data_IF_623737973836
#
_entry.id   IF_623737973836
#
_cell.length_a   1.000
_cell.length_b   1.000
_cell.length_c   1.000
_cell.angle_alpha   90.00
_cell.angle_beta   90.00
_cell.angle_gamma   90.00
#
_symmetry.space_group_name_H-M   'P 1'
#
loop_
_entity.id
_entity.type
_entity.pdbx_description
1 polymer ?
#
# COMPACT_ATOMS: atom_id res chain seq x y z
N UNK A 1 -13.79 -2.30 -10.46
CA UNK A 1 -14.03 -1.38 -11.70
C UNK A 1 -13.82 -0.05 -11.77
N UNK A 2 -14.34 0.34 -10.44
CA UNK A 2 -13.78 2.19 -10.44
C UNK A 2 -12.81 2.57 -10.24
N UNK A 3 -12.53 1.92 -8.90
CA UNK A 3 -10.97 2.29 -9.28
C UNK A 3 -9.80 2.15 -10.73
N UNK A 4 -10.13 0.71 -11.14
CA UNK A 4 -9.79 0.54 -12.76
C UNK A 4 -9.89 1.75 -13.90
N UNK A 5 -11.49 2.38 -13.93
CA UNK A 5 -11.46 3.72 -14.76
C UNK A 5 -10.86 4.58 -14.24
N UNK A 6 -10.45 4.81 -13.01
CA UNK A 6 -9.70 5.84 -12.01
C UNK A 6 -8.71 6.10 -13.20
N UNK A 7 -7.77 4.53 -12.62
CA UNK A 7 -6.13 4.52 -13.36
C UNK A 7 -6.06 5.41 -14.58
N UNK A 8 -7.39 4.26 -15.36
CA UNK A 8 -7.51 4.26 -17.12
C UNK A 8 -7.48 5.64 -17.55
N UNK A 9 -7.96 6.46 -16.46
CA UNK A 9 -8.71 7.78 -16.88
C UNK A 9 -7.15 8.46 -16.53
N UNK A 10 -6.43 8.89 -15.44
CA UNK A 10 -5.35 9.08 -15.17
C UNK A 10 -4.29 8.70 -16.70
N UNK A 11 -4.12 7.53 -17.05
CA UNK A 11 -3.42 7.06 -17.95
C UNK A 11 -3.47 7.16 -19.65
N UNK A 12 -4.89 7.57 -19.62
CA UNK A 12 -5.55 8.32 -20.71
C UNK A 12 -4.95 9.60 -21.27
N UNK A 13 -4.81 10.61 -19.91
CA UNK A 13 -5.09 12.16 -20.67
C UNK A 13 -3.69 12.44 -21.19
N UNK A 14 -2.98 11.42 -21.00
CA UNK A 14 -1.30 12.15 -22.13
C UNK A 14 -1.75 11.62 -23.26
N UNK A 15 -1.97 10.23 -23.47
CA UNK A 15 -2.40 10.01 -25.06
C UNK A 15 -3.50 10.53 -25.77
N UNK A 16 -4.67 11.18 -24.86
CA UNK A 16 -5.68 11.82 -25.32
C UNK A 16 -4.92 13.07 -25.93
N UNK A 17 -4.25 13.89 -25.14
CA UNK A 17 -3.75 15.11 -25.86
C UNK A 17 -2.88 15.32 -27.28
N UNK A 18 -1.44 13.68 -26.89
CA UNK A 18 -0.88 13.33 -28.50
C UNK A 18 -2.00 12.89 -29.37
N UNK A 19 -2.95 12.51 -29.09
CA UNK A 19 -4.05 12.29 -30.15
C UNK A 19 -4.55 13.38 -30.86
N UNK A 20 -4.94 14.77 -29.76
CA UNK A 20 -4.87 15.95 -30.05
C UNK A 20 -3.83 16.70 -31.04
N UNK A 21 -2.45 16.76 -30.53
CA UNK A 21 -1.70 16.76 -31.46
C UNK A 21 -1.54 16.06 -33.05
N UNK A 22 -1.78 14.98 -32.65
CA UNK A 22 -1.80 14.63 -34.08
C UNK A 22 -2.50 14.52 -35.28
N UNK A 23 -3.98 15.55 -35.28
CA UNK A 23 -4.35 15.96 -35.76
C UNK A 23 -4.05 17.21 -36.67
N UNK A 24 -3.01 17.30 -36.04
CA UNK A 24 -2.55 19.01 -36.52
C UNK A 24 -0.99 18.34 -37.36
N UNK A 25 -0.12 17.57 -36.75
CA UNK A 25 1.00 16.90 -37.55
C UNK A 25 1.10 15.87 -37.47
N UNK A 26 2.21 15.22 -38.33
CA UNK A 26 2.63 14.01 -38.10
C UNK A 26 4.18 13.88 -37.88
N UNK A 27 4.80 13.98 -37.02
CA UNK A 27 6.01 14.75 -36.88
C UNK A 27 6.89 13.00 -36.68
N UNK A 28 8.26 13.09 -36.61
CA UNK A 28 8.90 11.77 -36.52
C UNK A 28 9.13 12.03 -34.91
N UNK A 29 8.71 13.43 -34.24
CA UNK A 29 9.09 13.53 -33.10
C UNK A 29 8.37 13.04 -31.75
N UNK A 30 6.82 13.50 -32.37
CA UNK A 30 5.16 13.08 -31.80
C UNK A 30 5.43 11.46 -31.92
N UNK A 31 5.42 11.06 -33.36
CA UNK A 31 5.49 9.21 -33.14
C UNK A 31 6.12 8.56 -31.90
N UNK A 32 7.68 9.37 -31.52
CA UNK A 32 8.58 9.07 -31.03
C UNK A 32 8.41 9.13 -28.96
N UNK A 33 7.37 10.28 -28.88
CA UNK A 33 7.07 10.58 -28.18
C UNK A 33 5.86 9.60 -27.07
N UNK A 34 4.84 9.36 -28.40
CA UNK A 34 4.24 8.14 -27.54
C UNK A 34 4.55 6.81 -28.03
N UNK A 35 5.64 6.28 -28.76
CA UNK A 35 6.26 5.19 -28.61
C UNK A 35 6.99 5.12 -26.87
N UNK A 36 7.62 6.04 -26.59
CA UNK A 36 7.87 6.24 -25.48
C UNK A 36 7.24 6.16 -23.98
N UNK A 37 6.14 6.80 -24.14
CA UNK A 37 4.82 6.82 -23.33
C UNK A 37 4.42 5.32 -23.25
N UNK A 38 4.17 4.54 -24.30
CA UNK A 38 3.55 3.50 -24.26
C UNK A 38 4.72 2.44 -23.63
N UNK A 39 6.10 2.63 -23.60
CA UNK A 39 7.30 1.45 -23.34
C UNK A 39 6.88 2.09 -21.60
N UNK A 40 6.90 3.32 -21.23
CA UNK A 40 7.44 3.32 -19.58
C UNK A 40 5.96 3.30 -19.23
N UNK A 41 4.75 3.03 -19.37
CA UNK A 41 3.52 2.93 -18.89
C UNK A 41 3.44 1.28 -19.02
N UNK A 42 3.91 0.51 -20.02
CA UNK A 42 3.95 -1.10 -19.90
C UNK A 42 4.59 -1.47 -18.34
N UNK A 43 5.84 -0.84 -18.44
CA UNK A 43 7.09 -1.08 -17.34
C UNK A 43 6.54 -1.22 -16.10
N UNK A 44 6.12 0.34 -15.78
CA UNK A 44 5.46 0.54 -15.04
C UNK A 44 3.87 -0.25 -14.07
N UNK A 45 3.41 -0.43 -15.18
CA UNK A 45 2.31 -1.39 -15.11
C UNK A 45 2.77 -2.49 -14.71
N UNK A 46 3.64 -3.54 -15.38
CA UNK A 46 3.84 -4.10 -14.93
C UNK A 46 4.80 -4.80 -13.61
N UNK A 47 5.64 -3.79 -13.41
CA UNK A 47 6.30 -3.91 -12.08
C UNK A 47 5.12 -3.72 -10.93
N UNK A 48 4.50 -2.91 -11.28
CA UNK A 48 3.32 -3.12 -9.83
C UNK A 48 2.21 -4.26 -10.09
N UNK A 49 2.22 -4.56 -11.14
CA UNK A 49 1.39 -5.87 -11.12
C UNK A 49 1.94 -6.68 -10.62
N UNK A 50 2.90 -7.32 -11.01
CA UNK A 50 3.71 -8.16 -10.71
C UNK A 50 4.44 -8.21 -8.88
N UNK A 51 4.79 -6.75 -8.58
CA UNK A 51 5.17 -6.72 -7.00
C UNK A 51 3.97 -7.13 -6.23
N UNK A 52 2.70 -6.76 -6.52
CA UNK A 52 1.61 -6.59 -5.85
C UNK A 52 1.41 -8.07 -5.58
N UNK A 53 0.96 -8.83 -7.02
CA UNK A 53 0.73 -10.43 -6.61
C UNK A 53 1.69 -11.15 -6.30
N UNK A 54 3.12 -10.82 -6.03
CA UNK A 54 4.15 -11.41 -5.43
C UNK A 54 3.61 -11.10 -3.98
N UNK A 55 3.65 -10.14 -3.35
CA UNK A 55 3.67 -9.56 -1.96
C UNK A 55 2.49 -9.62 -1.26
N UNK A 56 1.15 -9.97 -2.18
CA UNK A 56 0.21 -10.59 -1.40
C UNK A 56 0.41 -11.30 -0.44
N UNK A 57 0.68 -12.62 -0.99
CA UNK A 57 0.64 -13.84 -0.34
C UNK A 57 1.65 -13.89 0.92
N UNK A 58 2.36 -12.61 1.14
CA UNK A 58 3.18 -12.42 2.09
C UNK A 58 2.20 -11.71 3.30
N UNK A 59 1.79 -10.25 2.75
CA UNK A 59 1.77 -9.11 3.64
C UNK A 59 -0.17 -9.57 3.78
N UNK A 60 -0.84 -10.16 3.36
CA UNK A 60 -2.19 -9.87 3.02
C UNK A 60 -3.07 -8.81 2.68
N UNK A 61 -2.31 -7.52 2.05
CA UNK A 61 -2.46 -6.49 1.93
C UNK A 61 -2.29 -5.89 0.45
N UNK A 62 -2.46 -5.08 -0.34
CA UNK A 62 -2.69 -4.30 -1.67
C UNK A 62 -1.11 -3.42 -1.66
N UNK A 63 -0.13 -3.46 -2.37
CA UNK A 63 0.85 -2.77 -2.92
C UNK A 63 0.42 -1.41 -2.64
N UNK A 64 1.64 -1.21 -1.68
CA UNK A 64 1.58 0.83 -0.81
C UNK A 64 3.32 1.03 -1.07
N UNK A 65 3.47 2.06 -0.76
CA UNK A 65 5.01 2.25 -0.29
C UNK A 65 5.75 1.42 0.16
N UNK A 66 5.68 1.01 1.12
CA UNK A 66 6.47 -0.13 1.91
C UNK A 66 7.26 -0.81 1.50
N UNK A 67 6.93 -1.73 0.53
CA UNK A 67 8.33 -2.09 0.04
C UNK A 67 9.26 -1.06 -0.69
N UNK A 68 8.64 -0.13 -1.52
CA UNK A 68 9.74 0.89 -2.20
C UNK A 68 10.76 1.28 -0.90
N UNK A 69 9.75 1.38 0.33
CA UNK A 69 10.72 2.46 1.66
C UNK A 69 11.56 1.31 2.18
N UNK A 70 11.54 -0.10 2.24
CA UNK A 70 12.38 -1.00 2.19
C UNK A 70 13.67 -1.65 1.46
N UNK A 71 13.01 -1.60 -0.25
CA UNK A 71 14.06 -1.69 -0.94
C UNK A 71 15.48 -0.93 -0.82
N UNK A 72 14.43 0.52 -0.62
CA UNK A 72 15.94 1.90 -1.12
C UNK A 72 16.40 2.29 0.52
N UNK A 73 15.87 1.66 1.63
CA UNK A 73 16.61 2.10 2.74
C UNK A 73 17.49 0.48 3.15
N UNK A 74 17.43 -0.48 2.90
CA UNK A 74 17.95 -2.14 2.95
C UNK A 74 17.99 -3.08 2.44
N UNK A 75 18.39 -2.60 1.20
CA UNK A 75 18.20 -3.25 -0.14
C UNK A 75 18.40 -5.20 0.32
N UNK A 76 19.63 -5.00 0.78
CA UNK A 76 19.92 -6.45 1.13
C UNK A 76 19.10 -7.58 1.96
N UNK A 77 19.09 -6.83 2.48
CA UNK A 77 17.68 -7.42 4.20
C UNK A 77 16.21 -7.77 3.14
N UNK A 78 15.89 -6.30 2.14
CA UNK A 78 14.61 -7.33 1.41
C UNK A 78 15.26 -8.42 0.26
N UNK A 79 15.83 -8.28 -0.10
CA UNK A 79 16.09 -9.57 -0.91
C UNK A 79 16.23 -10.94 -0.07
N UNK A 80 17.23 -10.85 1.29
CA UNK A 80 17.49 -12.03 2.13
C UNK A 80 16.64 -12.75 2.50
N UNK A 81 15.37 -12.68 2.42
CA UNK A 81 14.35 -13.04 2.58
C UNK A 81 13.45 -13.94 1.89
N UNK A 82 13.91 -13.24 0.43
CA UNK A 82 12.73 -14.07 -0.81
C UNK A 82 13.76 -15.10 -1.30
N UNK A 83 13.42 -16.19 -1.64
CA UNK A 83 14.26 -17.10 -2.54
C UNK A 83 14.81 -16.55 -3.97
N UNK A 84 15.61 -17.20 -4.24
CA UNK A 84 16.11 -16.77 -5.87
C UNK A 84 15.40 -16.73 -7.05
N UNK A 85 14.90 -18.24 -6.76
CA UNK A 85 13.71 -18.69 -7.93
C UNK A 85 12.46 -17.66 -8.01
N UNK A 86 11.50 -17.02 -6.58
CA UNK A 86 10.68 -16.33 -6.79
C UNK A 86 11.12 -14.63 -7.52
N UNK A 87 12.35 -14.22 -7.38
CA UNK A 87 13.38 -13.19 -7.75
C UNK A 87 12.91 -13.50 -9.06
N UNK A 88 13.36 -14.14 -10.05
CA UNK A 88 13.80 -14.52 -11.01
C UNK A 88 12.81 -14.96 -12.13
N UNK A 89 11.57 -15.59 -11.39
CA UNK A 89 10.11 -16.06 -11.58
C UNK A 89 9.16 -14.55 -11.79
N UNK A 90 9.59 -13.39 -10.86
CA UNK A 90 9.13 -12.12 -10.94
C UNK A 90 9.62 -11.52 -11.87
N UNK A 91 10.84 -11.28 -12.14
CA UNK A 91 11.42 -10.50 -13.38
C UNK A 91 11.27 -11.09 -14.50
N UNK A 92 11.22 -11.91 -15.17
CA UNK A 92 10.45 -12.92 -15.86
C UNK A 92 8.82 -12.12 -15.94
N UNK A 93 8.21 -12.48 -15.42
CA UNK A 93 6.70 -12.24 -14.85
C UNK A 93 6.82 -10.68 -15.72
N UNK A 94 7.65 -10.05 -14.90
CA UNK A 94 7.75 -8.30 -15.37
C UNK A 94 7.68 -8.59 -16.62
N UNK A 95 9.12 -8.87 -16.84
CA UNK A 95 9.42 -8.83 -18.74
C UNK A 95 7.95 -8.91 -19.78
N UNK A 96 7.38 -10.54 -19.75
CA UNK A 96 6.40 -10.73 -20.05
C UNK A 96 5.17 -10.55 -20.22
N UNK A 97 5.20 -9.74 -18.68
CA UNK A 97 3.85 -8.55 -18.98
C UNK A 97 3.67 -7.24 -19.43
N UNK A 98 5.26 -6.64 -19.52
CA UNK A 98 5.66 -5.56 -20.09
C UNK A 98 5.50 -5.34 -21.81
N UNK A 99 5.76 -6.47 -22.26
CA UNK A 99 5.78 -7.23 -23.28
C UNK A 99 4.62 -6.97 -24.02
N UNK A 100 3.80 -7.68 -23.45
CA UNK A 100 2.31 -7.97 -23.54
C UNK A 100 1.18 -6.56 -23.70
N UNK A 101 1.57 -5.96 -22.70
CA UNK A 101 1.19 -4.64 -22.69
C UNK A 101 1.78 -3.70 -23.81
N UNK A 102 2.83 -3.94 -24.06
CA UNK A 102 3.48 -3.02 -24.94
C UNK A 102 2.68 -3.12 -25.92
N UNK A 103 2.79 -4.19 -26.88
CA UNK A 103 1.95 -4.79 -27.88
C UNK A 103 0.51 -4.34 -27.90
N UNK A 104 -0.31 -4.88 -26.57
CA UNK A 104 -1.80 -4.29 -26.76
C UNK A 104 -1.94 -2.88 -26.82
N UNK A 105 -1.14 -2.00 -26.12
CA UNK A 105 -1.21 -0.39 -26.23
C UNK A 105 -0.93 -0.01 -27.76
N UNK A 106 0.53 -0.72 -27.86
CA UNK A 106 0.80 -0.01 -29.41
C UNK A 106 -0.13 -0.47 -30.52
N UNK A 107 -0.84 -1.48 -30.88
CA UNK A 107 -1.93 -2.02 -31.51
C UNK A 107 -2.88 -0.89 -31.24
N UNK A 108 -3.60 -0.59 -30.21
CA UNK A 108 -4.60 0.39 -29.88
C UNK A 108 -3.92 1.70 -30.31
N UNK A 109 -3.45 2.40 -29.99
CA UNK A 109 -2.82 3.58 -30.18
C UNK A 109 -2.28 4.14 -31.82
N UNK A 110 -1.65 2.77 -32.45
CA UNK A 110 -0.95 2.72 -34.12
C UNK A 110 -1.92 2.81 -34.69
N UNK A 111 -3.50 2.57 -34.46
CA UNK A 111 -4.40 2.90 -35.42
C UNK A 111 -4.53 3.97 -35.97
N UNK A 112 -4.63 4.92 -34.85
CA UNK A 112 -4.51 6.50 -35.07
C UNK A 112 -3.47 6.95 -35.70
N UNK A 113 -3.68 6.30 -37.40
CA UNK A 113 -2.02 7.10 -37.97
C UNK A 113 -2.20 8.36 -38.78
N UNK A 114 -3.45 8.97 -39.10
CA UNK A 114 -3.75 9.71 -40.38
C UNK A 114 -4.15 10.94 -39.97
N UNK A 115 -3.12 12.44 -40.16
CA UNK A 115 -3.61 13.84 -39.66
C UNK A 115 -4.59 14.22 -40.77
N UNK A 116 -5.75 14.14 -40.08
CA UNK A 116 -6.93 15.06 -40.97
C UNK A 116 -6.31 16.14 -41.92
N UNK A 117 -6.86 15.88 -43.63
CA UNK A 117 -6.21 16.60 -44.62
C UNK A 117 -6.90 17.68 -44.92
N UNK A 118 -8.39 17.79 -44.10
CA UNK A 118 -8.85 19.21 -44.14
C UNK A 118 -9.16 19.77 -42.92
N UNK A 119 -8.40 21.49 -43.42
CA UNK A 119 -7.96 22.25 -41.90
C UNK A 119 -9.72 22.21 -41.29
N UNK A 120 -10.38 22.34 -41.76
CA UNK A 120 -12.00 22.53 -40.90
C UNK A 120 -12.08 21.44 -39.63
N UNK A 121 -12.16 20.50 -40.64
CA UNK A 121 -12.23 19.08 -39.54
C UNK A 121 -11.01 18.94 -38.50
N UNK A 122 -9.99 19.66 -38.52
CA UNK A 122 -9.13 18.99 -37.62
C UNK A 122 -9.51 20.32 -36.08
N UNK A 123 -10.52 21.44 -36.41
CA UNK A 123 -10.29 22.29 -35.75
C UNK A 123 -11.76 21.24 -34.84
N UNK A 124 -12.54 21.03 -35.52
CA UNK A 124 -13.78 19.76 -34.95
C UNK A 124 -13.67 18.94 -34.36
N UNK A 125 -12.10 17.84 -34.84
CA UNK A 125 -12.10 16.71 -34.27
C UNK A 125 -10.79 17.09 -33.03
N UNK A 126 -10.33 18.02 -32.41
CA UNK A 126 -9.77 18.26 -31.92
C UNK A 126 -10.30 19.53 -30.93
N UNK A 127 -11.52 19.33 -31.01
CA UNK A 127 -12.85 20.13 -29.58
C UNK A 127 -13.53 18.85 -29.53
N UNK A 128 -13.55 17.81 -30.35
CA UNK A 128 -14.14 16.48 -29.43
C UNK A 128 -13.12 16.09 -28.66
N UNK A 129 -11.81 15.65 -29.07
CA UNK A 129 -10.94 14.93 -28.54
C UNK A 129 -10.31 15.80 -27.09
N UNK A 130 -10.34 17.26 -27.06
CA UNK A 130 -10.52 18.00 -25.71
C UNK A 130 -11.42 17.71 -25.27
N UNK A 131 -12.81 18.10 -24.98
CA UNK A 131 -13.66 17.20 -24.54
C UNK A 131 -13.58 16.23 -24.13
N UNK A 132 -13.27 15.01 -25.15
CA UNK A 132 -13.23 13.62 -24.35
C UNK A 132 -12.39 13.82 -23.50
N UNK A 133 -10.82 13.90 -23.34
CA UNK A 133 -10.25 14.06 -23.10
C UNK A 133 -10.26 14.82 -21.57
N UNK A 134 -11.42 16.12 -21.26
CA UNK A 134 -11.39 16.72 -20.36
C UNK A 134 -12.57 15.75 -19.53
N UNK A 135 -13.63 15.15 -20.48
CA UNK A 135 -14.77 14.10 -19.33
C UNK A 135 -13.50 12.93 -18.63
N UNK A 136 -12.71 12.52 -19.34
CA UNK A 136 -12.07 11.71 -17.84
C UNK A 136 -12.15 12.49 -16.73
N UNK A 137 -12.03 13.82 -16.37
CA UNK A 137 -11.82 13.88 -15.08
C UNK A 137 -12.90 13.50 -14.16
N UNK A 138 -14.01 12.70 -14.52
CA UNK A 138 -15.09 12.25 -13.95
C UNK A 138 -14.93 10.87 -13.42
N UNK A 139 -14.00 9.89 -14.75
CA UNK A 139 -13.94 8.72 -13.73
C UNK A 139 -12.51 8.95 -12.94
N UNK A 140 -11.54 10.12 -12.94
CA UNK A 140 -10.51 10.31 -12.36
C UNK A 140 -11.07 11.05 -10.75
N UNK A 141 -12.57 11.67 -10.78
CA UNK A 141 -12.45 11.76 -9.80
C UNK A 141 -13.29 10.86 -8.73
N UNK A 142 -14.24 10.17 -9.75
CA UNK A 142 -14.84 9.10 -9.41
C UNK A 142 -16.56 8.99 -9.16
N UNK A 143 -16.82 10.20 -10.59
CA UNK A 143 -18.03 11.22 -10.11
C UNK A 143 -18.22 12.31 -9.87
N UNK A 144 -19.98 12.53 -9.46
CA UNK A 144 -19.96 13.89 -9.53
C UNK A 144 -20.58 14.19 -7.26
N UNK A 145 -20.47 13.27 -7.12
CA UNK A 145 -20.25 13.04 -5.67
C UNK A 145 -19.41 13.76 -5.42
N UNK A 146 -19.51 14.37 -3.72
CA UNK A 146 -18.89 15.26 -3.03
C UNK A 146 -17.39 14.63 -2.67
N UNK A 147 -17.23 13.39 -2.42
CA UNK A 147 -16.34 12.36 -1.90
C UNK A 147 -15.96 11.94 -3.56
N UNK A 148 -14.51 12.01 -3.15
CA UNK A 148 -13.27 12.10 -4.34
C UNK A 148 -12.69 10.47 -4.17
N UNK A 149 -12.47 9.64 -5.08
CA UNK A 149 -12.39 8.52 -5.46
C UNK A 149 -11.54 8.15 -4.32
N UNK A 150 -11.21 7.34 -3.51
CA UNK A 150 -10.47 6.54 -2.72
C UNK A 150 -10.68 4.96 -2.22
N UNK A 151 -9.91 4.46 -1.43
CA UNK A 151 -10.21 2.86 -1.66
C UNK A 151 -10.95 2.12 -0.98
N UNK A 152 -12.31 3.03 -0.38
CA UNK A 152 -13.27 2.94 0.93
C UNK A 152 -14.37 2.27 -0.88
N UNK A 153 -13.91 2.91 -1.59
CA UNK A 153 -15.88 2.91 -2.62
C UNK A 153 -15.35 1.85 -3.06
N UNK A 154 -14.81 0.48 -3.21
CA UNK A 154 -14.53 -0.72 -3.67
C UNK A 154 -15.12 -1.34 -2.57
N UNK A 155 -14.95 -1.11 -1.30
CA UNK A 155 -15.50 -2.23 -0.34
C UNK A 155 -16.77 -2.68 -0.48
N UNK A 156 -17.38 -3.64 -0.63
CA UNK A 156 -18.88 -4.36 -0.60
C UNK A 156 -18.92 -5.81 0.11
N UNK A 157 -18.36 -6.22 1.17
CA UNK A 157 -18.10 -7.34 1.55
C UNK A 157 -17.40 -7.20 3.00
N UNK A 158 -18.16 -7.84 4.12
CA UNK A 158 -17.50 -8.56 5.53
C UNK A 158 -16.54 -9.06 5.17
N UNK A 159 -16.02 -9.85 3.96
CA UNK A 159 -14.87 -10.85 4.03
C UNK A 159 -14.07 -9.88 3.23
N UNK A 160 -12.81 -9.43 3.69
CA UNK A 160 -11.59 -8.48 3.89
C UNK A 160 -11.04 -8.88 2.28
N UNK A 161 -10.94 -10.32 1.76
CA UNK A 161 -9.91 -10.66 0.98
C UNK A 161 -10.76 -9.79 -0.23
N UNK A 162 -12.29 -10.19 -0.06
CA UNK A 162 -12.94 -9.97 -1.65
C UNK A 162 -12.89 -8.25 -1.58
N UNK A 163 -12.90 -7.41 -0.43
CA UNK A 163 -12.81 -6.19 -0.69
C UNK A 163 -11.22 -5.64 -1.64
N UNK A 164 -10.47 -6.68 -0.77
CA UNK A 164 -8.85 -6.70 -1.68
C UNK A 164 -8.62 -6.97 -2.98
N UNK A 165 -9.40 -7.72 -3.29
CA UNK A 165 -9.66 -7.99 -4.82
C UNK A 165 -10.05 -7.52 -5.77
N UNK A 166 -10.77 -6.12 -5.03
CA UNK A 166 -11.73 -5.05 -5.45
C UNK A 166 -10.47 -3.54 -5.91
N UNK A 167 -9.05 -3.53 -5.39
CA UNK A 167 -8.36 -2.76 -5.38
C UNK A 167 -7.58 -3.22 -6.34
N UNK A 168 -7.56 -1.83 -7.14
CA UNK A 168 -6.79 -1.74 -8.32
C UNK A 168 -5.37 -1.19 -7.54
N UNK A 169 -4.20 -2.25 -7.85
CA UNK A 169 -3.13 -2.39 -7.17
C UNK A 169 -1.98 -0.56 -7.74
N UNK A 170 -2.31 -0.27 -8.87
CA UNK A 170 -1.69 0.89 -9.25
C UNK A 170 -2.34 2.44 -8.43
N UNK A 171 -3.93 2.48 -8.26
CA UNK A 171 -4.32 3.33 -7.25
C UNK A 171 -4.43 2.69 -6.01
N UNK A 172 -3.70 1.82 -5.34
CA UNK A 172 -3.34 1.83 -3.98
C UNK A 172 -2.12 2.64 -3.86
N UNK A 173 -1.10 2.08 -4.62
CA UNK A 173 0.21 2.78 -4.55
C UNK A 173 -0.09 4.32 -4.50
N UNK A 174 -0.50 5.02 -5.69
CA UNK A 174 -0.55 6.39 -6.01
C UNK A 174 -1.33 6.69 -4.58
N UNK A 175 -2.29 6.21 -4.45
CA UNK A 175 -2.70 6.58 -2.80
C UNK A 175 -2.40 6.58 -1.62
N UNK A 176 -1.36 5.62 -1.75
CA UNK A 176 -0.65 5.49 -0.40
C UNK A 176 0.59 6.65 0.04
N UNK A 177 0.51 7.50 -1.79
CA UNK A 177 1.64 8.31 -2.04
C UNK A 177 1.43 9.60 -1.02
N UNK A 178 -0.10 9.49 -1.58
CA UNK A 178 -0.78 11.03 -1.56
C UNK A 178 -1.11 11.07 -0.04
N UNK A 179 -1.09 10.40 0.52
CA UNK A 179 -1.46 10.48 1.99
C UNK A 179 -0.04 10.26 3.21
N UNK A 180 0.92 10.17 2.53
CA UNK A 180 2.29 10.80 3.15
C UNK A 180 1.95 11.93 3.87
N UNK A 181 1.53 12.13 4.84
CA UNK A 181 1.24 13.49 5.80
C UNK A 181 2.08 13.81 6.46
N UNK A 182 2.68 14.45 7.05
CA UNK A 182 3.82 14.93 8.00
C UNK A 182 2.81 14.33 9.60
N UNK A 183 3.83 13.57 10.07
CA UNK A 183 2.96 12.84 11.05
C UNK A 183 1.79 14.14 12.26
N UNK A 184 3.26 15.20 12.74
CA UNK A 184 2.16 15.92 13.62
C UNK A 184 0.80 16.59 13.32
N UNK A 185 0.44 16.14 11.62
CA UNK A 185 -0.82 16.75 11.19
C UNK A 185 -2.11 15.51 10.89
N UNK A 186 -1.50 14.56 11.52
CA UNK A 186 -2.15 13.32 10.59
C UNK A 186 -3.68 12.82 12.18
N UNK A 187 -3.02 13.14 13.21
CA UNK A 187 -4.08 12.81 14.31
C UNK A 187 -4.81 14.20 14.90
N UNK A 188 -4.55 15.24 14.61
CA UNK A 188 -5.71 15.85 15.33
C UNK A 188 -6.81 15.91 14.93
N UNK A 189 -7.61 15.39 16.15
CA UNK A 189 -8.93 15.53 15.86
C UNK A 189 -9.74 16.43 16.73
N UNK A 190 -8.90 16.17 17.86
CA UNK A 190 -9.77 17.39 19.26
C UNK A 190 -8.51 18.54 19.44
N UNK A 191 -9.41 19.75 19.85
CA UNK A 191 -8.42 20.39 20.64
C UNK A 191 -7.04 20.14 21.49
N UNK A 192 -6.37 20.21 21.74
CA UNK A 192 -4.78 19.80 22.94
C UNK A 192 -5.49 19.32 24.37
N UNK A 193 -6.14 20.02 24.64
CA UNK A 193 -6.53 20.46 26.03
C UNK A 193 -7.92 19.40 26.49
N UNK A 194 -8.88 19.53 24.82
CA UNK A 194 -9.55 18.26 25.36
C UNK A 194 -9.30 16.74 24.76
N UNK A 195 -8.29 16.75 24.33
CA UNK A 195 -7.85 15.19 23.98
C UNK A 195 -6.53 14.87 25.37
N UNK A 196 -5.70 15.73 25.87
CA UNK A 196 -4.87 15.66 27.41
C UNK A 196 -5.65 15.16 28.36
N UNK A 197 -6.86 15.87 28.45
CA UNK A 197 -8.13 15.31 29.75
C UNK A 197 -9.25 14.33 29.13
N UNK A 198 -9.35 13.61 28.01
CA UNK A 198 -9.56 12.41 27.57
C UNK A 198 -8.79 10.98 27.83
N UNK A 199 -6.59 11.90 27.37
CA UNK A 199 -5.56 10.69 27.87
C UNK A 199 -6.00 10.42 29.08
N UNK A 200 -5.87 11.45 30.16
CA UNK A 200 -6.09 11.59 31.37
C UNK A 200 -6.43 10.44 31.81
N UNK A 201 -8.24 10.61 31.48
CA UNK A 201 -9.40 10.03 32.02
C UNK A 201 -9.10 8.76 31.53
N UNK A 202 -8.51 8.03 30.44
CA UNK A 202 -8.15 6.77 30.39
C UNK A 202 -7.05 6.45 30.94
N UNK A 203 -5.72 6.99 31.66
CA UNK A 203 -4.27 6.54 32.37
C UNK A 203 -4.35 6.50 33.26
N UNK A 204 -5.43 7.71 34.45
CA UNK A 204 -5.22 8.34 35.45
C UNK A 204 -6.30 6.92 36.33
N UNK A 205 -5.69 5.52 36.38
CA UNK A 205 -6.33 4.96 37.07
C UNK A 205 -6.11 4.79 38.38
N UNK A 206 -6.41 4.63 39.17
CA UNK A 206 -6.55 4.33 40.83
C UNK A 206 -5.61 3.05 40.63
N UNK A 207 -4.46 3.43 41.39
CA UNK A 207 -3.58 2.03 41.86
C UNK A 207 -4.55 1.40 43.05
N UNK A 208 -4.91 0.19 42.77
CA UNK A 208 -5.63 -0.35 43.75
C UNK A 208 -4.83 -1.06 44.37
N UNK A 209 -4.93 -1.65 45.55
CA UNK A 209 -3.88 -1.91 46.81
C UNK A 209 -3.96 -3.58 46.45
N UNK A 210 -4.33 -3.93 45.26
CA UNK A 210 -4.75 -5.38 44.93
C UNK A 210 -3.59 -6.02 43.44
N UNK A 211 -2.79 -5.45 43.44
CA UNK A 211 -1.56 -5.56 42.35
C UNK A 211 -0.66 -6.71 43.30
N UNK A 212 -0.76 -7.82 42.40
CA UNK A 212 -0.29 -9.25 43.05
C UNK A 212 1.65 -8.46 43.29
N UNK A 213 2.17 -8.95 44.07
CA UNK A 213 4.04 -8.57 43.61
C UNK A 213 4.27 -10.01 43.46
N UNK A 214 4.57 -9.41 42.20
CA UNK A 214 5.17 -10.84 41.29
C UNK A 214 6.82 -10.87 41.68
N UNK A 215 7.18 -10.28 41.65
CA UNK A 215 8.93 -10.62 42.48
C UNK A 215 9.41 -10.25 43.87
N UNK A 216 10.38 -11.12 44.02
CA UNK A 216 10.62 -10.82 45.63
C UNK A 216 11.68 -9.97 45.85
N UNK A 217 12.12 -9.08 44.89
CA UNK A 217 13.20 -7.92 45.16
C UNK A 217 12.18 -6.62 44.31
N UNK A 218 12.45 -5.23 44.96
CA UNK A 218 12.29 -3.92 44.45
C UNK A 218 12.78 -3.71 43.15
N UNK A 219 13.77 -4.13 43.09
CA UNK A 219 14.99 -4.14 41.76
C UNK A 219 15.35 -5.19 40.82
N UNK A 220 14.13 -5.87 40.32
CA UNK A 220 14.86 -7.19 39.42
C UNK A 220 15.36 -6.69 38.75
N UNK A 221 16.63 -7.70 38.13
CA UNK A 221 17.18 -7.27 36.82
C UNK A 221 16.12 -8.40 36.10
N UNK A 222 16.16 -7.33 34.34
CA UNK A 222 14.95 -7.85 33.54
C UNK A 222 15.40 -7.96 32.31
N UNK A 223 15.60 -9.38 31.46
CA UNK A 223 15.66 -9.50 30.29
C UNK A 223 14.66 -9.53 29.52
N UNK A 224 14.50 -9.07 28.45
CA UNK A 224 13.25 -8.98 27.40
C UNK A 224 13.52 -9.85 26.28
N UNK A 225 13.25 -10.54 25.65
CA UNK A 225 13.73 -11.24 24.03
C UNK A 225 12.10 -11.11 23.90
N UNK A 226 12.45 -10.38 22.56
CA UNK A 226 11.19 -10.24 21.69
C UNK A 226 11.68 -11.37 20.69
N UNK A 227 10.25 -12.16 20.36
CA UNK A 227 10.27 -13.48 19.19
C UNK A 227 9.79 -12.42 18.11
N UNK A 228 10.39 -12.84 16.90
CA UNK A 228 10.21 -12.02 15.61
C UNK A 228 9.14 -13.33 15.38
N UNK A 229 7.62 -12.86 14.56
CA UNK A 229 7.10 -13.20 14.35
C UNK A 229 6.70 -14.68 14.66
N UNK A 230 6.84 -14.86 16.06
CA UNK A 230 6.05 -15.76 17.29
C UNK A 230 4.83 -15.70 17.37
N UNK A 231 3.64 -16.77 17.02
CA UNK A 231 2.66 -16.57 16.99
C UNK A 231 1.77 -17.53 18.25
N UNK A 232 0.73 -17.09 18.77
CA UNK A 232 0.16 -18.06 20.00
C UNK A 232 0.07 -18.74 19.34
N UNK A 233 -0.23 -19.51 17.95
CA UNK A 233 -0.65 -20.82 17.18
C UNK A 233 0.24 -21.81 17.57
N UNK A 234 1.53 -21.57 17.77
CA UNK A 234 2.72 -22.40 18.24
C UNK A 234 2.69 -23.31 19.69
N UNK A 235 1.96 -22.76 20.61
CA UNK A 235 2.35 -23.07 21.44
C UNK A 235 0.58 -23.29 21.91
N UNK A 236 0.90 -24.79 22.67
CA UNK A 236 -0.46 -25.75 23.04
C UNK A 236 -1.19 -25.07 23.86
N UNK A 237 -0.54 -24.75 25.24
CA UNK A 237 -0.79 -23.79 26.48
C UNK A 237 -2.17 -22.74 25.80
N UNK A 238 -2.39 -21.95 24.71
CA UNK A 238 -2.65 -20.76 24.35
C UNK A 238 -3.68 -21.25 23.28
N UNK A 239 -3.75 -22.76 23.18
CA UNK A 239 -4.83 -23.25 22.08
C UNK A 239 -4.34 -23.91 20.47
N UNK A 240 -3.02 -23.55 20.45
CA UNK A 240 -2.50 -23.74 18.94
C UNK A 240 -1.82 -25.31 18.84
N UNK A 241 -1.20 -25.46 17.94
CA UNK A 241 -0.42 -27.41 17.23
C UNK A 241 -0.08 -27.66 18.86
N UNK A 242 -0.30 -28.90 18.64
CA UNK A 242 0.79 -29.44 20.18
C UNK A 242 2.20 -29.79 19.41
N UNK A 243 2.90 -29.81 20.47
CA UNK A 243 4.19 -30.41 20.55
C UNK A 243 5.24 -29.57 19.35
N UNK A 244 5.21 -28.10 18.82
CA UNK A 244 5.81 -27.50 18.23
C UNK A 244 6.75 -26.64 18.80
N UNK A 245 5.93 -25.77 20.23
CA UNK A 245 6.43 -24.68 21.11
C UNK A 245 7.09 -25.34 22.24
N UNK A 246 7.21 -26.58 22.41
CA UNK A 246 7.50 -27.27 24.09
C UNK A 246 8.32 -27.01 25.22
N UNK A 247 9.40 -26.33 24.94
CA UNK A 247 10.04 -25.23 25.69
C UNK A 247 8.52 -24.02 25.69
N UNK A 248 8.61 -23.35 25.12
CA UNK A 248 7.55 -22.35 25.57
C UNK A 248 6.56 -22.58 26.25
N UNK A 249 5.48 -23.70 26.18
CA UNK A 249 4.34 -24.65 26.80
C UNK A 249 5.32 -24.56 28.16
N UNK A 250 6.28 -25.47 28.51
CA UNK A 250 6.87 -25.70 30.00
C UNK A 250 7.11 -24.35 30.47
N UNK A 251 7.61 -23.40 30.05
CA UNK A 251 7.52 -21.96 30.68
C UNK A 251 6.93 -21.57 30.83
N UNK A 252 5.75 -21.54 30.23
CA UNK A 252 3.89 -20.87 30.63
C UNK A 252 3.28 -21.80 31.82
N UNK A 253 3.60 -22.79 31.78
CA UNK A 253 3.33 -23.49 32.78
C UNK A 253 4.38 -23.43 34.29
N UNK A 254 5.56 -23.09 33.97
CA UNK A 254 7.13 -22.95 35.30
C UNK A 254 6.27 -21.20 36.11
N UNK A 255 5.72 -20.87 34.96
CA UNK A 255 6.09 -18.97 34.78
C UNK A 255 4.90 -18.27 35.19
N UNK A 256 4.53 -16.98 34.44
CA UNK A 256 3.62 -16.52 34.37
C UNK A 256 3.16 -16.59 32.80
N UNK A 257 2.02 -16.50 32.78
CA UNK A 257 1.55 -16.41 31.51
C UNK A 257 0.33 -15.62 31.13
N UNK A 258 0.49 -14.43 30.50
CA UNK A 258 -0.05 -13.40 30.52
C UNK A 258 -1.01 -13.33 28.97
N UNK A 259 -2.27 -14.21 29.50
CA UNK A 259 -3.31 -14.61 28.49
C UNK A 259 -3.99 -13.31 27.32
N UNK A 260 -4.27 -12.66 28.14
CA UNK A 260 -4.37 -11.31 27.09
C UNK A 260 -3.66 -10.26 27.07
N UNK A 261 -2.71 -10.76 26.43
CA UNK A 261 -1.73 -9.66 26.07
C UNK A 261 -1.66 -10.08 24.43
N UNK A 262 -1.95 -8.98 23.67
CA UNK A 262 -2.12 -8.59 22.67
C UNK A 262 -1.31 -7.65 21.92
N UNK A 263 -0.85 -7.70 20.74
CA UNK A 263 0.23 -7.18 19.41
C UNK A 263 -0.44 -5.95 19.54
N UNK A 264 0.53 -4.92 19.69
CA UNK A 264 -0.18 -3.28 19.43
C UNK A 264 0.08 -2.99 18.04
N UNK A 265 0.50 -3.97 17.07
CA UNK A 265 0.57 -3.99 15.83
C UNK A 265 1.26 -5.28 15.14
N UNK A 266 0.33 -5.49 13.43
CA UNK A 266 0.77 -6.31 12.95
C UNK A 266 2.23 -5.94 12.19
N UNK A 267 3.20 -5.18 12.11
CA UNK A 267 4.29 -5.28 11.90
C UNK A 267 5.87 -5.02 12.78
N UNK A 268 6.41 -5.17 12.52
CA UNK A 268 7.92 -5.66 13.26
C UNK A 268 7.92 -4.27 13.79
N UNK A 269 8.31 -3.32 12.42
CA UNK A 269 9.20 -1.78 12.38
C UNK A 269 7.73 -0.54 13.51
N UNK A 270 6.91 -1.02 13.50
CA UNK A 270 5.46 -0.29 14.69
C UNK A 270 5.77 -1.05 15.92
N UNK A 271 5.47 -2.40 16.17
CA UNK A 271 5.32 -3.24 16.98
C UNK A 271 6.80 -2.38 18.15
N UNK A 272 7.46 -2.99 17.39
CA UNK A 272 9.02 -2.31 18.15
C UNK A 272 9.42 -1.07 18.76
N UNK A 273 8.79 -0.37 18.26
CA UNK A 273 8.55 0.78 19.12
C UNK A 273 8.01 0.93 20.53
N UNK A 274 6.44 0.41 20.22
CA UNK A 274 5.39 0.65 20.59
C UNK A 274 5.88 -0.50 22.03
N UNK A 275 6.99 -1.89 22.05
CA UNK A 275 7.37 -2.30 23.35
C UNK A 275 8.09 -1.25 23.56
N UNK A 276 9.54 -0.55 23.05
CA UNK A 276 10.27 0.01 23.63
C UNK A 276 10.00 1.18 24.43
N UNK A 277 9.03 1.86 24.08
CA UNK A 277 8.74 3.18 24.04
C UNK A 277 7.38 3.63 25.14
N UNK A 278 6.52 2.12 24.57
CA UNK A 278 5.04 2.50 25.07
C UNK A 278 4.11 3.54 24.28
N UNK A 279 5.02 3.90 23.45
CA UNK A 279 3.85 4.82 22.00
C UNK A 279 2.74 4.04 21.16
N UNK A 280 1.75 4.09 21.21
CA UNK A 280 0.81 3.45 20.52
C UNK A 280 1.25 3.38 18.97
N UNK A 281 1.09 1.95 18.68
CA UNK A 281 1.37 1.85 17.22
C UNK A 281 0.39 2.69 16.19
N UNK A 282 0.57 3.30 15.51
CA UNK A 282 -0.48 4.36 14.66
C UNK A 282 -1.31 3.55 13.16
N UNK A 283 -2.22 3.22 13.00
CA UNK A 283 -2.87 2.26 11.95
C UNK A 283 -2.76 2.61 10.65
N UNK A 284 -1.37 3.37 10.03
CA UNK A 284 -1.22 4.11 8.56
C UNK A 284 0.10 4.48 8.26
N UNK A 285 0.85 4.42 10.18
CA UNK A 285 2.16 5.32 9.86
C UNK A 285 3.16 4.48 10.73
N UNK A 286 4.17 4.79 9.99
CA UNK A 286 5.32 4.06 11.02
C UNK A 286 6.35 5.09 11.60
N UNK A 287 6.72 5.14 12.96
CA UNK A 287 7.00 6.56 13.16
C UNK A 287 8.89 6.16 12.56
N UNK A 288 9.27 5.07 12.00
CA UNK A 288 10.89 4.57 11.92
C UNK A 288 10.95 4.61 10.65
N UNK A 289 9.53 5.18 9.62
CA UNK A 289 10.01 6.10 8.61
C UNK A 289 10.63 7.19 8.66
N UNK A 290 10.19 8.03 9.52
CA UNK A 290 10.70 9.59 9.58
C UNK A 290 11.79 9.54 10.58
N UNK A 291 12.96 9.64 9.36
CA UNK A 291 13.93 10.14 10.06
C UNK A 291 14.32 11.36 10.45
N UNK A 292 14.53 12.15 11.25
CA UNK A 292 15.34 13.71 11.07
C UNK A 292 16.48 13.91 9.99
#
# INVERSE_FOLDING_TARGET
>A
LPLDFSMAGYLTVIPGLLLIASAWTDSKKLQQIRRIYIIIVSILLSCIFISDLGLYGYWGFRLDTTPLFYFFSSPKDALASVSIWIVLGGILGMVVYAALLYFLLSFILNNAKRPLKIPFRRVSVSGVLLLATALLFIPIRGGFSVATMNLGKVFFSANQKLNHAAINPCFSLMDSFSRQVAFDKQYRFLPAEEADHLFAALTDKPVTDSIPQLFNTEHPNIIMIVLESFSSHLMETLGGEPGIAVNMDKFANEGILFTHFYANSFRTDRGLVSIISGYPAQPTTSIMKYTR
#
